data_IF_211983152333
#
_entry.id   IF_211983152333
#
_cell.length_a   1.000
_cell.length_b   1.000
_cell.length_c   1.000
_cell.angle_alpha   90.00
_cell.angle_beta   90.00
_cell.angle_gamma   90.00
#
_symmetry.space_group_name_H-M   'P 1'
#
loop_
_entity.id
_entity.type
_entity.pdbx_description
1 polymer ?
#
# COMPACT_ATOMS: atom_id res chain seq x y z
N UNK A 1 -0.83 13.01 51.03
CA UNK A 1 0.62 13.66 50.90
C UNK A 1 0.67 15.48 50.27
N UNK A 2 0.87 16.13 50.93
CA UNK A 2 0.57 17.55 50.81
C UNK A 2 2.17 17.68 51.00
N UNK A 3 2.82 18.88 49.62
CA UNK A 3 3.89 19.45 49.93
C UNK A 3 3.99 21.03 49.68
N UNK A 4 4.12 21.73 50.79
CA UNK A 4 4.29 23.11 50.44
C UNK A 4 5.99 23.46 50.11
N UNK A 5 5.67 24.82 49.52
CA UNK A 5 6.71 25.62 48.81
C UNK A 5 7.43 26.09 50.12
N UNK A 6 8.74 26.23 49.62
CA UNK A 6 9.51 26.95 50.54
C UNK A 6 10.71 27.67 49.44
N UNK A 7 11.25 28.87 49.63
CA UNK A 7 11.99 29.71 49.06
C UNK A 7 13.22 30.45 49.74
N UNK A 8 14.16 30.62 48.60
CA UNK A 8 15.57 31.23 49.19
C UNK A 8 15.78 31.65 48.12
N UNK A 9 16.13 32.55 47.34
CA UNK A 9 17.34 33.97 47.77
C UNK A 9 18.66 33.62 46.72
N UNK A 10 19.21 34.31 45.90
CA UNK A 10 19.36 36.09 46.08
C UNK A 10 20.34 36.44 45.33
N UNK A 11 20.88 37.53 45.42
CA UNK A 11 21.76 38.30 44.45
C UNK A 11 22.11 38.84 43.01
N UNK A 12 22.12 40.23 43.31
CA UNK A 12 22.64 41.09 41.78
C UNK A 12 24.15 41.42 42.42
N UNK A 13 24.85 41.92 41.47
CA UNK A 13 24.89 43.68 41.72
C UNK A 13 25.55 44.14 39.97
N UNK A 14 25.23 45.16 39.68
CA UNK A 14 26.42 46.56 39.12
C UNK A 14 26.59 46.12 37.91
N UNK A 15 25.84 47.22 36.84
CA UNK A 15 26.42 48.08 35.99
C UNK A 15 27.54 48.39 35.10
N UNK A 16 27.88 48.43 34.09
CA UNK A 16 28.91 49.42 33.45
C UNK A 16 27.91 49.81 32.11
N UNK A 17 28.24 51.17 32.05
CA UNK A 17 27.79 52.20 31.57
C UNK A 17 27.74 52.27 29.80
N UNK A 18 26.27 52.58 28.92
CA UNK A 18 26.98 52.82 27.64
C UNK A 18 26.18 54.37 27.11
N UNK A 19 27.09 55.10 26.42
CA UNK A 19 27.21 56.69 25.65
C UNK A 19 25.79 56.66 25.46
N UNK A 20 25.52 57.83 25.16
CA UNK A 20 24.56 58.80 24.43
C UNK A 20 25.21 58.96 22.91
N UNK A 21 24.36 58.23 22.20
CA UNK A 21 24.54 58.78 20.71
C UNK A 21 23.04 58.94 19.67
N UNK A 22 22.85 60.08 18.49
CA UNK A 22 21.97 60.66 18.72
C UNK A 22 20.37 60.41 18.15
N UNK A 23 19.08 60.83 18.16
CA UNK A 23 17.91 60.45 17.78
C UNK A 23 18.03 60.20 16.23
N UNK A 24 18.48 59.07 15.50
CA UNK A 24 17.82 59.30 14.40
C UNK A 24 16.39 59.06 13.81
N UNK A 25 15.98 60.31 13.38
CA UNK A 25 14.52 60.00 12.73
C UNK A 25 14.43 58.50 11.92
N UNK A 26 12.79 58.20 12.91
CA UNK A 26 12.06 56.91 12.00
C UNK A 26 11.53 57.38 10.66
N UNK A 27 11.76 56.04 9.96
CA UNK A 27 11.11 56.49 8.62
C UNK A 27 9.78 55.55 8.62
N UNK A 28 8.64 56.04 7.85
CA UNK A 28 7.27 55.37 8.13
C UNK A 28 7.58 54.10 7.55
N UNK A 29 7.04 52.79 8.46
CA UNK A 29 6.39 51.41 8.29
C UNK A 29 5.86 51.39 7.02
N UNK A 30 6.28 51.31 5.93
CA UNK A 30 5.35 50.16 4.99
C UNK A 30 5.06 48.94 5.01
N UNK A 31 3.82 49.29 5.89
CA UNK A 31 2.97 47.33 6.45
C UNK A 31 2.30 47.22 4.67
N UNK A 32 2.92 46.34 4.72
CA UNK A 32 3.03 45.45 3.25
C UNK A 32 1.71 44.56 3.98
N UNK A 33 0.31 44.88 3.85
CA UNK A 33 -0.68 44.04 3.27
C UNK A 33 -0.30 42.41 2.77
N UNK A 34 0.43 41.64 3.55
CA UNK A 34 -0.01 40.33 2.93
C UNK A 34 -0.90 40.08 2.98
N UNK A 35 -1.27 39.99 1.51
CA UNK A 35 -2.91 39.57 1.12
C UNK A 35 -2.60 37.78 1.15
N UNK A 36 -3.00 37.17 2.20
CA UNK A 36 -3.12 35.44 2.12
C UNK A 36 -3.97 35.32 1.22
N UNK A 37 -3.73 35.35 -0.04
CA UNK A 37 -4.45 34.53 -1.10
C UNK A 37 -5.23 33.08 -0.60
N UNK A 38 -6.42 33.00 -0.01
CA UNK A 38 -6.90 32.06 0.24
C UNK A 38 -6.59 30.79 -0.49
N UNK A 39 -5.86 30.09 -0.20
CA UNK A 39 -5.52 28.83 -1.55
C UNK A 39 -6.73 28.73 -2.25
N UNK A 40 -7.04 27.89 -3.34
CA UNK A 40 -7.90 27.58 -4.16
C UNK A 40 -8.52 26.10 -3.13
N UNK A 41 -9.88 26.43 -2.75
CA UNK A 41 -10.02 25.51 -2.31
C UNK A 41 -10.95 24.32 -3.50
N UNK A 42 -9.96 23.41 -3.79
CA UNK A 42 -10.68 22.24 -4.54
C UNK A 42 -11.89 22.13 -4.32
N UNK A 43 -12.96 22.59 -4.92
CA UNK A 43 -14.40 22.06 -4.81
C UNK A 43 -13.97 20.65 -5.71
N UNK A 44 -13.95 19.26 -4.72
CA UNK A 44 -13.98 17.94 -5.67
C UNK A 44 -15.91 18.71 -6.22
N UNK A 45 -16.19 18.21 -6.97
CA UNK A 45 -17.48 17.93 -7.25
C UNK A 45 -17.26 16.25 -6.86
N UNK A 46 -17.75 15.84 -5.53
CA UNK A 46 -17.41 14.71 -5.87
C UNK A 46 -18.40 13.62 -6.32
N UNK A 47 -17.77 12.58 -7.09
CA UNK A 47 -17.78 11.74 -8.09
C UNK A 47 -19.10 10.98 -7.23
N UNK A 48 -20.20 11.47 -7.70
CA UNK A 48 -21.77 10.44 -6.96
C UNK A 48 -21.62 8.83 -7.28
N UNK A 49 -20.99 8.36 -8.33
CA UNK A 49 -20.54 7.39 -7.99
C UNK A 49 -19.17 7.04 -8.52
N UNK A 50 -19.28 5.73 -7.61
CA UNK A 50 -17.85 5.18 -7.74
C UNK A 50 -17.14 4.76 -9.08
N UNK A 51 -17.86 4.20 -10.26
CA UNK A 51 -17.42 4.92 -11.58
C UNK A 51 -17.16 6.18 -11.87
N UNK A 52 -17.59 6.85 -11.82
CA UNK A 52 -17.44 8.37 -11.67
C UNK A 52 -15.74 8.82 -10.85
N UNK A 53 -15.45 8.14 -9.66
CA UNK A 53 -14.78 8.36 -8.90
C UNK A 53 -13.29 7.63 -9.50
N UNK A 54 -13.78 6.84 -10.02
CA UNK A 54 -12.66 5.88 -10.80
C UNK A 54 -11.94 6.29 -12.27
N UNK A 55 -13.00 6.76 -12.63
CA UNK A 55 -12.77 7.54 -14.49
C UNK A 55 -11.97 8.74 -14.00
N UNK A 56 -12.31 9.39 -13.55
CA UNK A 56 -11.88 10.63 -12.38
C UNK A 56 -10.17 10.48 -12.34
N UNK A 57 -10.00 9.50 -11.22
CA UNK A 57 -8.80 8.88 -11.05
C UNK A 57 -8.48 8.54 -11.72
N UNK A 58 -8.46 7.60 -12.96
CA UNK A 58 -8.06 7.26 -14.47
C UNK A 58 -7.69 8.76 -15.05
N UNK A 59 -8.47 9.51 -15.22
CA UNK A 59 -8.28 10.78 -16.24
C UNK A 59 -7.35 11.78 -15.76
N UNK A 60 -7.20 12.05 -14.25
CA UNK A 60 -6.21 13.01 -13.92
C UNK A 60 -5.12 11.80 -12.79
N UNK A 61 -4.20 11.55 -13.48
CA UNK A 61 -2.77 10.70 -12.82
C UNK A 61 -2.02 12.11 -12.09
N UNK A 62 -2.43 12.99 -11.86
CA UNK A 62 -1.78 14.50 -11.57
C UNK A 62 -0.94 13.65 -10.31
N UNK A 63 -1.52 13.09 -9.53
CA UNK A 63 -0.92 12.18 -7.92
C UNK A 63 -0.02 11.06 -8.71
N UNK A 64 -0.14 10.42 -9.43
CA UNK A 64 0.60 9.15 -9.72
C UNK A 64 2.20 10.28 -10.93
N UNK A 65 1.86 11.39 -11.27
CA UNK A 65 3.08 12.20 -11.54
C UNK A 65 3.73 13.01 -10.53
N UNK A 66 2.98 12.99 -9.29
CA UNK A 66 3.78 14.05 -8.17
C UNK A 66 4.44 12.61 -7.28
N UNK A 67 3.66 11.50 -7.33
CA UNK A 67 4.61 10.35 -6.78
C UNK A 67 6.00 9.71 -7.87
N UNK A 68 5.96 9.83 -9.08
CA UNK A 68 6.94 9.60 -9.62
C UNK A 68 8.06 10.58 -9.77
N UNK A 69 7.62 11.90 -9.63
CA UNK A 69 8.83 12.82 -9.32
C UNK A 69 9.28 12.42 -7.72
N UNK A 70 8.94 12.12 -6.84
CA UNK A 70 9.52 11.59 -5.88
C UNK A 70 10.48 10.75 -6.24
N UNK A 71 10.02 9.65 -6.59
CA UNK A 71 11.00 8.49 -7.16
C UNK A 71 11.77 8.95 -7.93
N UNK A 72 11.78 9.78 -9.14
CA UNK A 72 13.04 10.24 -9.80
C UNK A 72 14.25 9.71 -10.25
N UNK A 73 15.46 9.42 -8.77
CA UNK A 73 16.25 9.11 -8.78
C UNK A 73 16.84 7.98 -8.96
N UNK A 74 15.43 6.70 -8.88
CA UNK A 74 15.62 5.40 -8.59
C UNK A 74 16.53 4.76 -10.28
N UNK A 75 17.50 4.10 -9.83
CA UNK A 75 18.54 3.44 -10.89
C UNK A 75 17.56 2.39 -11.47
N UNK A 76 17.56 2.77 -13.18
CA UNK A 76 16.82 1.91 -14.37
C UNK A 76 17.02 0.17 -14.10
N UNK A 77 18.16 -0.36 -13.13
CA UNK A 77 17.62 -1.25 -13.09
C UNK A 77 16.76 -1.92 -12.10
N UNK A 78 16.49 -1.30 -10.96
CA UNK A 78 15.72 -1.31 -10.07
C UNK A 78 14.47 -0.49 -10.26
N UNK A 79 13.96 -0.08 -11.13
CA UNK A 79 12.81 0.18 -11.97
C UNK A 79 12.03 -0.36 -12.62
N UNK A 80 13.16 -1.16 -13.64
CA UNK A 80 12.95 -2.09 -14.42
C UNK A 80 12.70 -3.70 -13.91
N UNK A 81 13.43 -3.98 -12.90
CA UNK A 81 13.50 -5.72 -12.87
C UNK A 81 12.97 -5.65 -11.17
N UNK A 82 13.08 -4.31 -10.33
CA UNK A 82 12.70 -4.44 -8.77
C UNK A 82 11.37 -5.31 -8.95
N UNK A 83 10.31 -5.01 -9.59
CA UNK A 83 9.07 -5.30 -9.23
C UNK A 83 9.01 -6.44 -9.46
N UNK A 84 9.44 -7.41 -10.82
CA UNK A 84 9.00 -8.52 -11.17
C UNK A 84 9.88 -9.88 -10.39
N UNK A 85 11.51 -8.98 -10.19
CA UNK A 85 11.95 -10.38 -9.44
C UNK A 85 11.17 -10.59 -8.21
N UNK A 86 10.72 -8.90 -7.16
CA UNK A 86 10.10 -9.55 -5.75
C UNK A 86 9.23 -10.62 -6.02
N UNK A 87 8.07 -10.16 -6.73
CA UNK A 87 6.86 -10.92 -7.07
C UNK A 87 7.03 -12.39 -7.45
N UNK A 88 8.22 -12.25 -8.39
CA UNK A 88 8.91 -14.18 -8.58
C UNK A 88 8.54 -14.59 -7.45
N UNK A 89 9.72 -14.22 -6.99
CA UNK A 89 9.77 -14.86 -5.40
C UNK A 89 8.88 -15.03 -4.65
N UNK A 90 7.98 -13.87 -4.24
CA UNK A 90 6.87 -14.29 -3.99
C UNK A 90 6.18 -15.12 -4.07
N UNK A 91 5.63 -14.73 -5.41
CA UNK A 91 4.51 -15.98 -6.05
C UNK A 91 4.81 -17.27 -5.35
N UNK A 92 6.07 -17.56 -6.32
CA UNK A 92 6.69 -18.82 -5.89
C UNK A 92 6.98 -19.39 -4.60
N UNK A 93 7.43 -18.66 -3.35
CA UNK A 93 7.75 -19.07 -2.48
C UNK A 93 6.48 -19.01 -1.12
N UNK A 94 5.64 -18.01 -1.67
CA UNK A 94 4.80 -17.95 -0.66
C UNK A 94 3.34 -18.34 -1.35
N UNK A 95 3.20 -18.00 -2.35
CA UNK A 95 1.69 -17.96 -3.20
C UNK A 95 2.12 -19.82 -3.31
N UNK A 96 3.04 -20.41 -4.01
CA UNK A 96 3.04 -21.96 -4.46
C UNK A 96 3.05 -22.80 -2.96
N UNK A 97 3.80 -22.13 -2.04
CA UNK A 97 4.30 -22.82 -0.92
C UNK A 97 2.83 -22.76 0.00
N UNK A 98 2.14 -21.44 -0.16
CA UNK A 98 1.22 -21.65 0.51
C UNK A 98 -0.33 -22.43 0.10
N UNK A 99 -0.13 -22.30 -1.50
CA UNK A 99 -0.76 -23.29 -2.23
C UNK A 99 -0.85 -24.80 -1.54
N UNK A 100 0.34 -25.41 -2.18
CA UNK A 100 1.04 -26.38 -1.58
C UNK A 100 0.65 -26.62 -0.29
N UNK A 101 0.90 -26.53 1.23
CA UNK A 101 0.12 -26.24 2.03
C UNK A 101 -1.18 -26.41 1.96
N UNK A 102 -2.24 -25.51 1.77
CA UNK A 102 -3.41 -25.45 1.62
C UNK A 102 -4.10 -27.51 1.35
N UNK A 103 -3.42 -27.38 -0.02
CA UNK A 103 -3.44 -29.03 -0.50
C UNK A 103 -3.21 -30.09 0.47
N UNK A 104 -1.92 -29.53 0.82
CA UNK A 104 -1.16 -31.01 1.85
C UNK A 104 -2.23 -31.13 3.02
N UNK A 105 -2.46 -30.39 3.50
CA UNK A 105 -3.53 -29.95 4.60
C UNK A 105 -4.98 -30.47 4.22
N UNK A 106 -5.73 -30.46 3.22
CA UNK A 106 -6.97 -30.93 3.18
C UNK A 106 -6.33 -32.41 2.98
N UNK A 107 -5.76 -32.82 2.18
CA UNK A 107 -5.67 -34.59 1.76
C UNK A 107 -4.72 -35.16 2.93
N UNK A 108 -4.05 -34.44 3.77
CA UNK A 108 -3.47 -35.82 5.15
C UNK A 108 -4.46 -36.31 5.41
N UNK A 109 -3.49 -37.76 5.34
CA UNK A 109 -4.57 -38.83 6.17
C UNK A 109 -4.19 -38.52 7.98
N UNK A 110 -3.16 -37.96 8.42
CA UNK A 110 -2.91 -37.53 9.92
C UNK A 110 -3.93 -36.27 9.89
N UNK A 111 -4.49 -35.94 10.75
CA UNK A 111 -5.93 -34.84 11.19
C UNK A 111 -4.75 -34.01 11.96
N UNK A 112 -3.99 -34.45 12.41
CA UNK A 112 -3.05 -33.70 13.40
C UNK A 112 -1.93 -32.88 12.68
N UNK A 113 -1.23 -33.25 11.55
CA UNK A 113 -0.12 -32.52 10.71
C UNK A 113 -0.93 -31.86 9.72
N UNK A 114 -2.31 -32.51 9.03
CA UNK A 114 -3.29 -31.77 8.35
C UNK A 114 -3.50 -30.44 8.84
N UNK A 115 -4.26 -30.61 10.05
CA UNK A 115 -4.34 -28.82 11.19
C UNK A 115 -3.39 -28.15 10.32
N UNK A 116 -1.83 -28.47 11.19
CA UNK A 116 -0.92 -28.11 11.47
C UNK A 116 -0.92 -27.29 9.95
N UNK A 117 -0.76 -27.95 9.09
CA UNK A 117 -0.46 -27.37 7.43
C UNK A 117 -1.69 -26.46 6.97
N UNK A 118 -3.13 -26.54 7.88
CA UNK A 118 -3.68 -25.76 7.32
C UNK A 118 -3.33 -24.15 8.33
N UNK A 119 -3.01 -24.04 9.16
CA UNK A 119 -2.89 -23.18 9.91
C UNK A 119 -2.03 -22.43 9.59
N UNK A 120 -0.32 -23.44 8.88
CA UNK A 120 0.65 -22.61 7.97
C UNK A 120 0.16 -21.82 6.71
N UNK A 121 -0.67 -22.15 6.17
CA UNK A 121 -1.58 -22.23 5.02
C UNK A 121 -1.77 -20.57 5.42
N UNK A 122 -2.58 -20.36 6.68
CA UNK A 122 -3.29 -19.49 6.40
C UNK A 122 -2.17 -18.13 6.88
N UNK A 123 -1.45 -18.82 7.96
CA UNK A 123 -0.74 -17.71 8.29
C UNK A 123 0.33 -16.65 7.17
N UNK A 124 0.59 -18.01 6.53
CA UNK A 124 2.15 -17.57 4.90
C UNK A 124 0.41 -16.80 3.87
N UNK A 125 -0.81 -17.58 3.54
CA UNK A 125 -1.94 -16.79 2.68
C UNK A 125 -2.03 -15.14 3.17
N UNK A 126 -2.09 -15.12 4.13
CA UNK A 126 -2.61 -14.13 4.37
C UNK A 126 -1.28 -12.82 4.87
N UNK A 127 -0.27 -13.33 4.70
CA UNK A 127 1.02 -12.36 3.95
C UNK A 127 1.60 -12.01 3.03
N UNK A 128 1.04 -13.28 2.29
CA UNK A 128 1.21 -13.22 0.96
C UNK A 128 0.18 -12.12 0.26
N UNK A 129 -1.05 -12.18 0.62
CA UNK A 129 -2.61 -10.80 0.22
C UNK A 129 -1.95 -9.84 0.71
N UNK A 130 -1.30 -9.35 1.55
CA UNK A 130 -0.45 -8.29 1.87
C UNK A 130 0.33 -7.85 1.15
N UNK A 131 1.26 -8.92 1.06
CA UNK A 131 2.81 -8.46 0.33
C UNK A 131 2.12 -8.37 -1.27
N UNK A 132 1.03 -9.23 -2.07
CA UNK A 132 1.08 -9.22 -2.87
C UNK A 132 -0.07 -7.78 -3.33
N UNK A 133 -0.87 -6.84 -2.68
CA UNK A 133 -1.23 -5.51 -2.68
C UNK A 133 -0.40 -4.95 -2.52
N UNK A 134 0.86 -4.33 -1.91
CA UNK A 134 2.36 -3.75 -1.70
C UNK A 134 2.64 -4.18 -3.28
N UNK A 135 2.81 -5.35 -3.60
CA UNK A 135 3.71 -5.41 -4.80
C UNK A 135 2.89 -4.85 -5.86
N UNK A 136 1.57 -4.61 -5.66
CA UNK A 136 0.95 -4.03 -7.02
C UNK A 136 0.84 -2.63 -6.98
N UNK A 137 1.31 -2.25 -5.58
CA UNK A 137 1.73 -0.23 -5.65
C UNK A 137 3.10 -0.20 -6.31
N UNK A 138 4.27 -1.15 -6.06
CA UNK A 138 5.47 -1.29 -6.58
C UNK A 138 5.07 -0.92 -8.27
N UNK A 139 4.32 -2.26 -8.74
CA UNK A 139 4.13 -2.49 -10.32
C UNK A 139 3.61 -0.89 -10.80
N UNK A 140 2.72 -0.46 -9.88
CA UNK A 140 1.78 0.75 -10.63
C UNK A 140 3.31 1.87 -10.77
N UNK A 141 3.97 1.78 -9.43
CA UNK A 141 5.11 3.22 -9.51
C UNK A 141 6.26 2.36 -10.90
N UNK A 142 6.27 1.55 -10.65
CA UNK A 142 7.30 0.93 -11.79
C UNK A 142 6.92 1.15 -13.37
N UNK A 143 6.03 1.05 -13.58
CA UNK A 143 5.10 1.23 -15.05
C UNK A 143 5.06 3.35 -15.46
N UNK A 144 4.66 3.79 -13.94
CA UNK A 144 4.84 5.40 -14.62
C UNK A 144 6.30 5.56 -14.57
N UNK A 145 6.68 4.96 -13.51
CA UNK A 145 8.71 5.75 -13.95
C UNK A 145 9.46 5.61 -15.24
N UNK A 146 8.62 4.19 -15.62
CA UNK A 146 8.82 4.04 -17.22
C UNK A 146 8.48 4.49 -18.42
N UNK A 147 7.07 5.35 -18.12
CA UNK A 147 6.13 5.78 -18.30
C UNK A 147 5.28 5.00 -20.09
N UNK A 148 5.39 4.37 -19.27
CA UNK A 148 3.68 2.81 -19.61
C UNK A 148 2.70 3.73 -19.04
N UNK A 149 1.55 3.23 -19.84
CA UNK A 149 0.14 3.26 -19.52
C UNK A 149 -0.49 1.98 -18.53
N UNK A 150 -0.81 2.63 -17.24
CA UNK A 150 -1.04 1.49 -16.55
C UNK A 150 -2.14 0.90 -16.93
N UNK A 151 -3.10 0.94 -17.45
CA UNK A 151 -4.95 0.65 -17.70
C UNK A 151 -4.80 -0.22 -18.87
N UNK A 152 -4.09 -0.04 -19.98
CA UNK A 152 -3.82 -0.45 -21.14
C UNK A 152 -3.77 -2.09 -21.74
N UNK A 153 -2.33 -2.29 -20.44
CA UNK A 153 -1.61 -3.73 -20.38
C UNK A 153 -1.82 -4.74 -20.04
N UNK A 154 -2.01 -5.89 -20.67
CA UNK A 154 -2.54 -7.03 -20.39
C UNK A 154 -2.10 -7.85 -19.21
N UNK A 155 -0.65 -7.42 -18.09
CA UNK A 155 -0.19 -7.27 -17.08
C UNK A 155 -1.01 -6.72 -16.06
N UNK A 156 -1.47 -5.46 -16.41
CA UNK A 156 -1.90 -4.84 -15.54
C UNK A 156 -3.18 -4.79 -14.90
N UNK A 157 -4.10 -5.64 -16.22
CA UNK A 157 -5.50 -6.05 -16.27
C UNK A 157 -5.47 -7.22 -15.66
N UNK A 158 -4.72 -8.06 -15.77
CA UNK A 158 -4.59 -9.73 -15.34
C UNK A 158 -3.89 -9.11 -13.61
N UNK A 159 -2.75 -8.20 -13.71
CA UNK A 159 -2.92 -7.82 -12.03
C UNK A 159 -4.58 -8.12 -11.17
N UNK A 160 -5.38 -6.78 -11.72
CA UNK A 160 -6.48 -6.41 -10.97
C UNK A 160 -7.25 -7.98 -10.98
N UNK A 161 -7.41 -8.53 -11.82
CA UNK A 161 -8.17 -9.84 -12.12
C UNK A 161 -7.44 -11.07 -10.56
N UNK A 162 -6.19 -11.04 -10.76
CA UNK A 162 -5.57 -11.63 -9.84
C UNK A 162 -5.23 -11.41 -8.00
N UNK A 163 -5.51 -10.38 -7.65
CA UNK A 163 -5.84 -9.45 -6.72
C UNK A 163 -7.58 -9.38 -6.47
N UNK A 164 -8.49 -9.64 -7.40
CA UNK A 164 -9.43 -9.49 -6.97
C UNK A 164 -10.15 -11.21 -6.36
N UNK A 165 -9.61 -11.98 -7.19
CA UNK A 165 -9.62 -13.45 -6.65
C UNK A 165 -8.69 -14.05 -5.32
N UNK A 166 -7.35 -13.20 -5.24
CA UNK A 166 -7.21 -13.43 -3.56
C UNK A 166 -8.31 -12.88 -2.72
N UNK A 167 -8.49 -12.01 -2.81
CA UNK A 167 -9.17 -11.06 -1.81
C UNK A 167 -10.75 -11.78 -2.13
N UNK A 168 -11.40 -12.51 -2.36
CA UNK A 168 -12.46 -12.89 -3.06
C UNK A 168 -11.83 -14.32 -1.80
N UNK A 169 -10.23 -15.13 -1.95
CA UNK A 169 -10.59 -16.18 -1.09
C UNK A 169 -10.12 -16.06 0.26
N UNK A 170 -9.87 -14.64 0.34
CA UNK A 170 -9.80 -14.05 2.16
C UNK A 170 -10.96 -13.83 2.33
N UNK A 171 -12.21 -13.38 1.90
CA UNK A 171 -13.40 -13.36 1.76
C UNK A 171 -14.09 -14.42 2.73
N UNK A 172 -13.82 -15.39 1.59
CA UNK A 172 -13.98 -17.07 1.34
C UNK A 172 -13.46 -17.70 2.86
N UNK A 173 -12.54 -17.55 3.23
CA UNK A 173 -11.65 -18.31 4.34
C UNK A 173 -12.52 -16.85 5.69
N UNK A 174 -12.32 -15.85 5.67
CA UNK A 174 -12.40 -15.08 6.94
C UNK A 174 -14.03 -15.04 7.59
N UNK A 175 -15.03 -15.74 6.39
CA UNK A 175 -15.68 -15.51 6.52
C UNK A 175 -16.93 -16.94 7.46
N UNK A 176 -15.41 -18.44 7.62
CA UNK A 176 -15.47 -19.50 8.42
C UNK A 176 -16.42 -20.30 7.56
N UNK A 177 -16.38 -20.14 5.94
CA UNK A 177 -16.42 -21.01 5.11
C UNK A 177 -18.35 -21.17 5.39
N UNK A 178 -18.94 -20.46 5.99
CA UNK A 178 -20.44 -20.44 5.84
C UNK A 178 -21.12 -20.78 7.69
N UNK A 179 -22.48 -20.87 7.62
CA UNK A 179 -22.83 -21.02 9.42
C UNK A 179 -23.30 -22.49 9.23
N UNK A 180 -23.73 -23.14 8.15
CA UNK A 180 -24.04 -24.64 8.26
C UNK A 180 -22.91 -25.52 8.61
N UNK A 181 -23.24 -26.83 8.98
CA UNK A 181 -21.98 -28.09 8.27
C UNK A 181 -22.07 -28.46 7.17
N UNK A 182 -22.48 -28.04 6.48
CA UNK A 182 -23.31 -28.62 4.55
C UNK A 182 -22.60 -27.84 4.11
N UNK A 183 -22.82 -26.35 4.52
CA UNK A 183 -22.56 -24.86 4.12
C UNK A 183 -21.01 -24.83 4.16
N UNK A 184 -20.43 -25.51 5.45
CA UNK A 184 -18.90 -25.32 5.52
C UNK A 184 -17.90 -26.61 4.63
N UNK A 185 -18.50 -27.43 4.49
CA UNK A 185 -17.82 -28.47 3.45
C UNK A 185 -17.92 -27.48 2.03
N UNK A 186 -18.88 -27.38 1.58
CA UNK A 186 -19.05 -26.77 0.63
C UNK A 186 -18.13 -25.35 0.36
N UNK A 187 -18.01 -24.59 1.38
CA UNK A 187 -17.09 -23.09 1.36
C UNK A 187 -15.95 -24.13 1.59
N UNK A 188 -15.22 -24.86 2.09
CA UNK A 188 -14.06 -25.11 1.90
C UNK A 188 -13.67 -26.21 0.48
N UNK A 189 -14.52 -26.64 -0.29
CA UNK A 189 -14.15 -26.96 -1.55
C UNK A 189 -14.17 -25.74 -2.58
N UNK A 190 -15.28 -24.35 -2.87
CA UNK A 190 -15.10 -24.26 -3.31
C UNK A 190 -13.56 -22.80 -3.08
N UNK A 191 -12.85 -22.49 -2.25
CA UNK A 191 -12.06 -22.23 -1.61
C UNK A 191 -10.86 -22.70 -2.25
N UNK A 192 -11.45 -24.08 -2.19
CA UNK A 192 -10.02 -24.83 -2.80
C UNK A 192 -9.43 -24.33 -4.03
N UNK A 193 -10.80 -24.98 -4.88
CA UNK A 193 -10.58 -24.45 -6.38
C UNK A 193 -10.64 -23.25 -6.74
N UNK A 194 -11.26 -22.10 -6.24
CA UNK A 194 -10.54 -20.84 -6.34
C UNK A 194 -9.14 -20.45 -6.62
N UNK A 195 -9.01 -20.81 -5.19
CA UNK A 195 -7.18 -20.80 -4.71
C UNK A 195 -6.57 -21.57 -5.76
N UNK A 196 -6.43 -22.87 -6.51
CA UNK A 196 -6.28 -23.34 -7.76
C UNK A 196 -6.26 -22.52 -8.62
N UNK A 197 -7.29 -22.11 -9.10
CA UNK A 197 -7.61 -21.29 -10.63
C UNK A 197 -6.63 -19.76 -9.99
N UNK A 198 -6.81 -19.16 -8.87
CA UNK A 198 -6.14 -17.61 -8.84
C UNK A 198 -4.74 -18.18 -9.12
N UNK A 199 -4.03 -19.76 -8.49
CA UNK A 199 -2.40 -19.62 -8.85
C UNK A 199 -2.55 -19.84 -10.33
N UNK A 200 -3.34 -20.51 -11.29
CA UNK A 200 -2.83 -20.46 -12.41
C UNK A 200 -3.07 -18.98 -13.11
N UNK A 201 -4.28 -18.27 -12.54
CA UNK A 201 -4.12 -16.66 -13.47
C UNK A 201 -2.81 -16.44 -12.83
N UNK A 202 -2.24 -16.39 -11.25
CA UNK A 202 -0.51 -16.04 -11.61
C UNK A 202 0.08 -16.04 -12.48
N UNK A 203 0.13 -17.48 -12.74
CA UNK A 203 1.13 -18.20 -13.74
C UNK A 203 1.15 -17.11 -15.33
N UNK A 204 -0.17 -17.03 -15.79
CA UNK A 204 -0.86 -16.23 -16.73
C UNK A 204 -0.17 -14.33 -16.61
N UNK A 205 -0.41 -14.07 -15.69
CA UNK A 205 -0.08 -12.59 -15.09
C UNK A 205 1.51 -12.62 -15.22
N UNK A 206 2.34 -13.86 -14.60
CA UNK A 206 3.38 -13.53 -14.83
C UNK A 206 4.02 -13.62 -15.89
N UNK A 207 3.34 -14.82 -16.22
CA UNK A 207 4.07 -14.76 -18.74
C UNK A 207 3.79 -13.40 -18.79
N UNK A 208 2.55 -12.30 -18.84
CA UNK A 208 2.02 -10.90 -19.41
C UNK A 208 3.38 -10.08 -19.00
N UNK A 209 3.79 -10.37 -17.25
CA UNK A 209 4.97 -9.67 -16.76
C UNK A 209 6.58 -9.85 -17.51
N UNK A 210 6.61 -11.37 -17.97
CA UNK A 210 7.98 -11.61 -18.38
C UNK A 210 7.53 -11.02 -19.99
N UNK A 211 6.71 -10.83 -20.86
CA UNK A 211 6.47 -10.57 -22.16
C UNK A 211 7.00 -8.89 -22.43
N UNK A 212 6.67 -8.07 -21.35
CA UNK A 212 6.77 -6.72 -20.82
C UNK A 212 8.34 -6.43 -20.87
N UNK A 213 9.29 -7.44 -20.18
CA UNK A 213 10.45 -7.45 -19.95
C UNK A 213 11.47 -7.47 -21.29
N UNK A 214 10.98 -8.60 -21.93
CA UNK A 214 11.63 -9.05 -23.23
C UNK A 214 11.72 -7.58 -24.19
#
# INVERSE_FOLDING_TARGET
MAAAFVSVGGVAPRLYGRALMPATRAAPAHRAAIRTRAAPVMVVEHAQTAHEALNWIAENPKWLETLAKGFSGVPEPVTKYGHPVMMSIMVAAMGGGGAYLGWAGRLNPDKKAGVKQKQLHEQLMVAFWLLAFMGASGGILSTVLQGYDILESEHAKSAGLVLALLTLEAIIAYSGFGSTPKAKIQGRKVHAYIGAATMAAFLVHAGFGIQMLL
#
